data_IF_350942081867
#
_entry.id   IF_350942081867
#
_cell.length_a   1.000
_cell.length_b   1.000
_cell.length_c   1.000
_cell.angle_alpha   90.00
_cell.angle_beta   90.00
_cell.angle_gamma   90.00
#
_symmetry.space_group_name_H-M   'P 1'
#
loop_
_entity.id
_entity.type
_entity.pdbx_description
1 polymer ?
#
# COMPACT_ATOMS: atom_id res chain seq x y z
N UNK A 1 8.66 14.97 -21.04
CA UNK A 1 8.85 13.56 -20.14
C UNK A 1 7.79 12.73 -19.08
N UNK A 2 7.31 11.64 -20.16
CA UNK A 2 6.11 10.66 -19.28
C UNK A 2 7.27 9.85 -18.35
N UNK A 3 7.35 9.99 -17.22
CA UNK A 3 7.89 9.39 -16.38
C UNK A 3 7.20 8.17 -16.14
N UNK A 4 7.76 6.70 -16.81
CA UNK A 4 6.99 5.74 -16.92
C UNK A 4 7.41 5.00 -15.77
N UNK A 5 7.50 5.80 -14.66
CA UNK A 5 7.90 5.17 -13.38
C UNK A 5 7.31 4.08 -12.29
N UNK A 6 7.94 2.47 -12.23
CA UNK A 6 7.20 1.81 -11.30
C UNK A 6 7.32 2.61 -10.27
N UNK A 7 6.01 2.42 -9.65
CA UNK A 7 5.72 3.05 -8.09
C UNK A 7 5.41 1.78 -7.34
N UNK A 8 6.48 2.05 -5.83
CA UNK A 8 6.97 1.48 -4.61
C UNK A 8 5.74 2.04 -3.72
N UNK A 9 5.23 0.94 -2.77
CA UNK A 9 4.34 0.94 -1.54
C UNK A 9 5.06 0.82 -0.47
N UNK A 10 5.82 1.80 0.36
CA UNK A 10 6.53 1.29 1.69
C UNK A 10 5.30 1.41 2.55
N UNK A 11 5.35 0.52 3.63
CA UNK A 11 3.89 0.20 4.84
C UNK A 11 5.28 0.61 6.46
N UNK A 12 5.55 1.62 6.76
CA UNK A 12 6.17 1.25 8.16
C UNK A 12 5.31 0.58 9.07
N UNK A 13 6.38 0.38 10.01
CA UNK A 13 5.97 -0.09 11.37
C UNK A 13 4.38 0.79 12.31
N UNK A 14 3.82 0.76 13.16
CA UNK A 14 2.89 1.61 14.07
C UNK A 14 2.18 0.73 14.67
N UNK A 15 2.33 -0.55 15.65
CA UNK A 15 1.19 -1.62 15.92
C UNK A 15 -0.13 -1.48 15.16
N UNK A 16 -1.40 -0.90 16.09
CA UNK A 16 -2.63 -0.75 15.93
C UNK A 16 -2.41 0.01 14.71
N UNK A 17 -1.86 1.24 14.94
CA UNK A 17 -1.83 1.91 14.13
C UNK A 17 -1.72 2.08 12.39
N UNK A 18 -1.38 0.67 11.88
CA UNK A 18 -1.51 0.46 10.80
C UNK A 18 -2.25 -0.02 10.14
N UNK A 19 -3.54 0.06 11.14
CA UNK A 19 -4.89 -0.23 10.68
C UNK A 19 -4.98 1.03 10.02
N UNK A 20 -4.84 2.49 9.88
CA UNK A 20 -4.74 3.85 8.79
C UNK A 20 -4.20 3.31 7.51
N UNK A 21 -3.12 2.94 7.63
CA UNK A 21 -2.43 2.20 6.26
C UNK A 21 -4.37 1.83 4.77
N UNK A 22 -4.75 0.28 5.94
CA UNK A 22 -5.45 -0.20 5.31
C UNK A 22 -6.88 0.94 4.94
N UNK A 23 -7.11 1.89 5.87
CA UNK A 23 -7.95 2.74 5.41
C UNK A 23 -7.76 3.71 3.94
N UNK A 24 -6.37 4.30 4.21
CA UNK A 24 -6.05 4.85 3.20
C UNK A 24 -6.23 3.91 1.54
N UNK A 25 -5.48 3.23 2.13
CA UNK A 25 -5.74 1.80 0.53
C UNK A 25 -7.00 1.62 -0.03
N UNK A 26 -7.87 1.39 0.85
CA UNK A 26 -9.59 1.13 0.40
C UNK A 26 -10.18 2.88 -0.29
N UNK A 27 -9.54 4.07 0.35
CA UNK A 27 -9.77 5.08 -0.15
C UNK A 27 -9.14 5.14 -1.39
N UNK A 28 -7.80 5.09 -1.75
CA UNK A 28 -7.75 4.67 -3.36
C UNK A 28 -8.19 3.87 -4.10
N UNK A 29 -8.54 2.27 -3.47
CA UNK A 29 -9.46 1.69 -4.38
C UNK A 29 -10.61 1.67 -5.09
N UNK A 30 -11.48 2.67 -4.01
CA UNK A 30 -12.54 3.41 -4.71
C UNK A 30 -12.54 3.98 -5.63
N UNK A 31 -11.49 5.32 -5.05
CA UNK A 31 -10.89 6.27 -6.02
C UNK A 31 -10.75 6.03 -7.50
N UNK A 32 -10.17 4.96 -7.41
CA UNK A 32 -9.64 4.50 -9.04
C UNK A 32 -10.34 3.68 -9.74
N UNK A 33 -11.69 2.80 -8.50
CA UNK A 33 -12.68 2.00 -9.04
C UNK A 33 -11.51 0.51 -9.87
N UNK A 34 -11.02 0.29 -8.69
CA UNK A 34 -10.06 -0.68 -8.91
C UNK A 34 -9.54 -1.71 -7.65
N UNK A 35 -9.52 -2.67 -7.63
CA UNK A 35 -9.04 -3.99 -6.32
C UNK A 35 -7.27 -3.73 -6.60
N UNK A 36 -7.03 -3.48 -8.28
CA UNK A 36 -5.71 -3.76 -8.21
C UNK A 36 -4.72 -2.93 -7.92
N UNK A 37 -3.42 -3.08 -7.21
CA UNK A 37 -2.68 -2.44 -6.51
C UNK A 37 -2.00 -1.30 -7.34
N UNK A 38 -1.79 -0.35 -7.58
CA UNK A 38 -0.90 0.59 -8.66
C UNK A 38 0.48 0.73 -8.59
N UNK A 39 0.97 -0.21 -7.56
CA UNK A 39 2.37 -0.48 -7.84
C UNK A 39 3.01 -1.92 -7.30
N UNK A 40 4.23 -1.41 -8.06
CA UNK A 40 4.67 -2.73 -8.42
C UNK A 40 5.73 -3.69 -7.53
N UNK A 41 6.16 -2.81 -6.52
CA UNK A 41 6.79 -3.22 -5.33
C UNK A 41 5.77 -2.97 -4.21
N UNK A 42 6.15 -3.89 -3.04
CA UNK A 42 5.56 -3.37 -1.93
C UNK A 42 6.74 -3.93 -0.67
N UNK A 43 6.86 -3.04 0.12
CA UNK A 43 7.66 -3.07 1.45
C UNK A 43 7.10 -2.82 2.69
N UNK A 44 7.47 -3.46 3.36
CA UNK A 44 6.90 -3.10 5.14
C UNK A 44 7.62 -4.02 6.15
N UNK A 45 7.54 -3.50 6.86
CA UNK A 45 8.41 -3.51 8.58
C UNK A 45 7.41 -3.42 9.77
N UNK A 46 7.54 -4.66 10.26
CA UNK A 46 6.96 -5.05 11.81
C UNK A 46 4.85 -4.79 11.05
N UNK A 47 4.41 -4.54 12.11
CA UNK A 47 2.75 -4.28 11.81
C UNK A 47 2.67 -4.16 10.13
N UNK A 48 3.22 -3.21 9.51
CA UNK A 48 3.43 -2.56 8.24
C UNK A 48 4.01 -3.93 7.14
N UNK A 49 4.56 -4.34 7.55
CA UNK A 49 4.80 -5.90 7.02
C UNK A 49 4.09 -6.80 7.09
N UNK A 50 2.82 -7.09 7.92
CA UNK A 50 1.90 -7.85 7.87
C UNK A 50 0.55 -7.25 6.64
N UNK A 51 0.76 -5.99 6.98
CA UNK A 51 -0.48 -5.34 5.89
C UNK A 51 0.49 -5.41 4.47
N UNK A 52 1.81 -5.62 4.11
CA UNK A 52 2.76 -5.89 2.62
C UNK A 52 2.16 -7.39 2.39
N UNK A 53 2.08 -8.17 3.17
CA UNK A 53 2.17 -9.41 3.15
C UNK A 53 0.33 -9.97 2.53
N UNK A 54 -0.19 -9.33 3.36
CA UNK A 54 -1.78 -9.48 2.74
C UNK A 54 -2.01 -8.79 1.46
N UNK A 55 -0.97 -7.99 1.06
CA UNK A 55 -1.14 -6.96 0.10
C UNK A 55 -1.07 -7.38 -1.35
N UNK A 56 0.59 -8.30 -1.10
CA UNK A 56 1.97 -8.79 -1.91
C UNK A 56 1.08 -10.53 -2.77
#
# INVERSE_FOLDING_TARGET
MQIKGSAGLILPGGGALAAYQVGVLKAIAELTDSEALPFDSISGVSAGALNATALA
#
